data_IF_598586536994
#
_entry.id   IF_598586536994
#
_cell.length_a   1.000
_cell.length_b   1.000
_cell.length_c   1.000
_cell.angle_alpha   90.00
_cell.angle_beta   90.00
_cell.angle_gamma   90.00
#
_symmetry.space_group_name_H-M   'P 1'
#
loop_
_entity.id
_entity.type
_entity.pdbx_description
1 polymer ?
#
# COMPACT_ATOMS: atom_id res chain seq x y z
N UNK A 1 4.34 -8.88 -19.65
CA UNK A 1 2.88 -10.33 -19.43
C UNK A 1 2.89 -11.09 -19.26
N UNK A 2 3.18 -12.22 -18.54
CA UNK A 2 3.04 -13.65 -18.64
C UNK A 2 1.74 -14.27 -18.51
N UNK A 3 1.50 -15.58 -18.56
CA UNK A 3 -0.09 -15.85 -18.04
C UNK A 3 -0.50 -16.14 -16.79
N UNK A 4 0.22 -15.68 -15.64
CA UNK A 4 -0.30 -15.92 -14.41
C UNK A 4 -0.94 -13.97 -13.94
N UNK A 5 0.81 -13.27 -14.14
CA UNK A 5 0.02 -11.55 -14.22
C UNK A 5 -1.20 -11.39 -15.28
N UNK A 6 -1.17 -11.78 -16.39
CA UNK A 6 -2.83 -11.76 -17.08
C UNK A 6 -3.72 -11.87 -16.38
N UNK A 7 -3.96 -13.21 -15.88
CA UNK A 7 -5.07 -13.89 -15.25
C UNK A 7 -5.22 -13.14 -13.69
N UNK A 8 -4.01 -12.49 -12.76
CA UNK A 8 -3.88 -11.81 -11.93
C UNK A 8 -4.49 -10.60 -12.14
N UNK A 9 -4.54 -9.11 -12.84
CA UNK A 9 -5.06 -8.54 -13.49
C UNK A 9 -6.70 -8.86 -13.81
N UNK A 10 -6.90 -9.48 -14.16
CA UNK A 10 -8.15 -9.83 -14.96
C UNK A 10 -9.30 -10.23 -13.49
N UNK A 11 -8.77 -10.98 -12.49
CA UNK A 11 -9.23 -11.05 -11.23
C UNK A 11 -9.08 -10.06 -10.77
N UNK A 12 -8.23 -9.12 -10.57
CA UNK A 12 -8.41 -7.70 -10.12
C UNK A 12 -9.19 -6.61 -10.24
N UNK A 13 -9.52 -6.62 -11.61
CA UNK A 13 -10.74 -5.85 -12.55
C UNK A 13 -11.68 -6.35 -11.97
N UNK A 14 -12.10 -7.23 -12.24
CA UNK A 14 -13.40 -8.06 -11.48
C UNK A 14 -13.10 -7.97 -10.07
N UNK A 15 -12.81 -7.45 -9.29
CA UNK A 15 -12.47 -7.22 -7.52
C UNK A 15 -12.63 -6.09 -7.38
N UNK A 16 -11.86 -5.23 -8.44
CA UNK A 16 -12.75 -3.61 -8.51
C UNK A 16 -14.56 -3.45 -8.62
N UNK A 17 -14.61 -4.11 -9.78
CA UNK A 17 -16.24 -3.64 -10.04
C UNK A 17 -17.06 -4.71 -9.00
N UNK A 18 -16.52 -5.62 -8.62
CA UNK A 18 -17.24 -6.00 -7.45
C UNK A 18 -17.55 -5.15 -6.10
N UNK A 19 -16.49 -4.62 -5.59
CA UNK A 19 -16.82 -3.63 -4.75
C UNK A 19 -17.39 -2.40 -5.01
N UNK A 20 -17.17 -2.19 -6.42
CA UNK A 20 -18.22 -0.73 -6.55
C UNK A 20 -19.87 -1.16 -7.00
N UNK A 21 -19.68 -2.28 -7.15
CA UNK A 21 -20.99 -3.05 -7.90
C UNK A 21 -22.03 -3.23 -5.89
N UNK A 22 -21.27 -3.01 -5.07
CA UNK A 22 -21.99 -3.40 -3.87
C UNK A 22 -22.78 -1.82 -3.17
N UNK A 23 -22.86 -0.49 -3.73
CA UNK A 23 -22.86 0.63 -3.40
C UNK A 23 -23.38 1.30 -4.86
N UNK A 24 -22.96 0.98 -5.84
CA UNK A 24 -23.30 1.28 -7.13
C UNK A 24 -24.46 0.40 -7.95
N UNK A 25 -25.02 0.64 -9.00
CA UNK A 25 -26.01 -0.18 -9.53
C UNK A 25 -25.55 -0.38 -11.48
N UNK A 26 -25.62 -1.25 -11.71
CA UNK A 26 -25.25 -1.39 -13.41
C UNK A 26 -25.02 -0.42 -14.48
N UNK A 27 -25.82 0.24 -14.33
CA UNK A 27 -25.84 2.07 -14.95
C UNK A 27 -24.81 2.94 -14.14
N UNK A 28 -24.99 3.01 -13.01
CA UNK A 28 -23.75 3.65 -12.42
C UNK A 28 -22.48 3.61 -13.13
N UNK A 29 -22.15 2.34 -12.67
CA UNK A 29 -20.81 1.32 -12.92
C UNK A 29 -20.69 1.82 -14.65
N UNK A 30 -21.63 1.34 -15.51
CA UNK A 30 -21.29 1.88 -16.98
C UNK A 30 -20.29 3.68 -17.14
N UNK A 31 -21.58 4.02 -16.60
CA UNK A 31 -21.05 5.73 -16.76
C UNK A 31 -19.42 6.08 -16.04
N UNK A 32 -18.85 5.21 -15.19
CA UNK A 32 -18.17 5.48 -14.39
C UNK A 32 -17.31 4.47 -14.92
N UNK A 33 -17.16 3.72 -15.65
CA UNK A 33 -16.54 2.42 -16.47
C UNK A 33 -16.30 2.63 -18.02
N UNK A 34 -16.92 3.46 -18.74
CA UNK A 34 -17.51 3.33 -20.04
C UNK A 34 -17.31 1.67 -20.43
N UNK A 35 -18.24 0.87 -19.45
CA UNK A 35 -18.09 -0.56 -19.75
C UNK A 35 -19.98 -0.51 -20.06
N UNK A 36 -20.16 -1.09 -20.94
CA UNK A 36 -21.74 -1.55 -21.01
C UNK A 36 -22.53 -2.67 -19.67
N UNK A 37 -23.21 -2.02 -19.36
CA UNK A 37 -23.83 -2.78 -18.16
C UNK A 37 -23.95 -4.49 -18.51
N UNK A 38 -24.37 -4.75 -19.42
CA UNK A 38 -24.32 -6.07 -19.90
C UNK A 38 -22.76 -6.92 -20.11
N UNK A 39 -21.81 -6.27 -19.94
CA UNK A 39 -20.47 -6.52 -19.93
C UNK A 39 -20.21 -6.65 -18.68
N UNK A 40 -20.44 -5.94 -17.84
CA UNK A 40 -19.86 -5.39 -15.87
C UNK A 40 -20.62 -6.46 -15.66
N UNK A 41 -21.89 -6.50 -15.90
CA UNK A 41 -22.84 -7.72 -15.10
C UNK A 41 -22.16 -8.85 -15.36
N UNK A 42 -21.81 -9.31 -16.15
CA UNK A 42 -20.83 -11.07 -16.62
C UNK A 42 -19.54 -10.77 -15.86
N UNK A 43 -18.94 -9.35 -16.22
CA UNK A 43 -17.27 -9.42 -14.99
C UNK A 43 -17.46 -9.64 -14.16
N UNK A 44 -18.83 -8.76 -13.12
CA UNK A 44 -19.22 -8.77 -11.79
C UNK A 44 -19.34 -10.11 -11.24
N UNK A 45 -19.68 -10.92 -11.83
CA UNK A 45 -20.32 -12.60 -11.61
C UNK A 45 -20.10 -13.43 -12.31
N UNK A 46 -18.29 -13.00 -12.68
CA UNK A 46 -17.51 -14.10 -13.03
C UNK A 46 -17.53 -14.77 -14.17
N UNK A 47 -18.72 -14.66 -14.90
CA UNK A 47 -19.02 -15.15 -16.11
C UNK A 47 -17.94 -15.30 -17.14
N UNK A 48 -17.55 -14.08 -17.25
CA UNK A 48 -15.93 -13.83 -18.20
C UNK A 48 -15.37 -12.86 -17.79
N UNK A 49 -14.44 -12.78 -17.73
CA UNK A 49 -13.11 -11.84 -17.36
C UNK A 49 -12.97 -11.19 -18.49
N UNK A 50 -12.55 -9.58 -18.35
CA UNK A 50 -12.08 -8.59 -19.28
C UNK A 50 -11.12 -8.98 -20.13
N UNK A 51 -10.97 -8.44 -21.04
CA UNK A 51 -9.63 -8.17 -21.56
C UNK A 51 -8.32 -7.96 -20.61
N UNK A 52 -7.14 -7.97 -21.35
CA UNK A 52 -6.04 -7.54 -20.33
C UNK A 52 -6.33 -6.03 -20.29
N UNK A 53 -6.42 -5.33 -21.47
CA UNK A 53 -6.45 -4.00 -21.62
C UNK A 53 -7.50 -3.37 -20.94
N UNK A 54 -8.45 -3.87 -21.08
CA UNK A 54 -9.75 -3.51 -20.04
C UNK A 54 -9.94 -3.47 -18.47
N UNK A 55 -9.05 -4.88 -18.13
CA UNK A 55 -8.83 -4.90 -16.83
C UNK A 55 -7.46 -4.03 -16.14
N UNK A 56 -6.91 -3.79 -17.11
CA UNK A 56 -6.24 -2.86 -16.84
C UNK A 56 -6.52 -1.05 -16.27
N UNK A 57 -6.84 -0.62 -17.63
CA UNK A 57 -8.26 0.77 -17.30
C UNK A 57 -9.06 0.49 -16.32
N UNK A 58 -9.92 -0.58 -15.73
CA UNK A 58 -10.13 -0.68 -14.69
C UNK A 58 -9.80 -0.54 -13.46
N UNK A 59 -8.69 -0.99 -13.52
CA UNK A 59 -7.78 -0.85 -12.30
C UNK A 59 -6.92 0.88 -12.36
N UNK A 60 -6.17 0.51 -13.32
CA UNK A 60 -5.48 2.18 -13.07
C UNK A 60 -6.05 3.28 -13.25
N UNK A 61 -7.24 3.44 -13.61
CA UNK A 61 -7.76 4.49 -14.05
C UNK A 61 -9.05 4.91 -13.04
N UNK A 62 -10.14 3.63 -13.37
CA UNK A 62 -11.46 3.42 -12.39
C UNK A 62 -11.38 3.13 -10.95
N UNK A 63 -10.09 2.30 -10.75
CA UNK A 63 -9.92 1.51 -9.30
C UNK A 63 -9.25 3.03 -8.45
N UNK A 64 -7.90 3.15 -9.25
CA UNK A 64 -7.18 4.25 -8.30
C UNK A 64 -7.93 5.94 -8.23
N UNK A 65 -8.80 6.36 -9.10
CA UNK A 65 -10.13 7.41 -8.61
C UNK A 65 -10.94 6.94 -7.73
N UNK A 66 -11.76 5.82 -7.93
CA UNK A 66 -12.90 5.56 -6.47
C UNK A 66 -11.90 5.10 -5.16
N UNK A 67 -10.88 4.53 -5.36
CA UNK A 67 -10.02 4.58 -3.95
C UNK A 67 -9.73 5.73 -3.46
N UNK A 68 -9.26 6.68 -3.93
CA UNK A 68 -9.05 8.10 -4.01
C UNK A 68 -10.34 8.37 -2.99
N UNK A 69 -11.13 8.76 -3.97
CA UNK A 69 -12.52 9.12 -2.84
C UNK A 69 -13.22 8.27 -2.08
N UNK A 70 -13.44 7.21 -1.81
CA UNK A 70 -13.53 6.32 -0.70
C UNK A 70 -12.32 6.21 0.18
N UNK A 71 -11.29 6.61 0.37
CA UNK A 71 -10.21 6.83 1.18
C UNK A 71 -10.83 8.18 1.63
N UNK A 72 -10.45 9.63 1.01
CA UNK A 72 -11.03 10.90 1.61
C UNK A 72 -12.26 10.84 2.24
N UNK A 73 -13.27 10.05 1.89
CA UNK A 73 -14.43 10.21 2.95
C UNK A 73 -14.87 9.65 3.85
N UNK A 74 -13.42 8.31 4.20
CA UNK A 74 -13.13 7.67 5.33
C UNK A 74 -12.66 8.42 6.33
N UNK A 75 -11.44 9.28 5.73
CA UNK A 75 -10.27 10.19 6.43
C UNK A 75 -11.01 10.86 7.18
N UNK A 76 -10.87 11.09 8.77
CA UNK A 76 -11.37 12.77 9.54
C UNK A 76 -9.89 13.15 9.89
N UNK A 77 -9.86 14.37 10.19
CA UNK A 77 -9.10 15.28 10.51
C UNK A 77 -9.64 15.69 11.79
N UNK A 78 -8.75 15.84 13.37
CA UNK A 78 -9.18 16.73 14.12
C UNK A 78 -9.35 17.83 14.20
N UNK A 79 -9.26 18.60 15.10
CA UNK A 79 -8.92 19.88 15.28
C UNK A 79 -7.57 20.24 15.42
N UNK A 80 -6.72 19.26 15.31
CA UNK A 80 -5.48 19.77 15.78
C UNK A 80 -4.35 19.32 14.73
N UNK A 81 -5.07 18.18 13.52
CA UNK A 81 -4.67 17.98 12.22
C UNK A 81 -4.40 16.89 12.57
N UNK A 82 -4.66 15.51 13.05
CA UNK A 82 -4.60 14.94 13.12
C UNK A 82 -5.58 13.81 12.64
N UNK A 83 -5.12 12.48 11.53
CA UNK A 83 -5.87 11.51 10.96
C UNK A 83 -6.13 10.21 11.59
N UNK A 84 -7.87 10.63 11.67
CA UNK A 84 -8.26 9.18 11.80
C UNK A 84 -8.50 8.37 10.31
N UNK A 85 -7.88 7.47 10.29
CA UNK A 85 -7.98 6.39 9.34
C UNK A 85 -8.54 5.04 9.78
N UNK A 86 -9.39 4.48 11.07
CA UNK A 86 -9.56 3.29 11.74
C UNK A 86 -10.06 3.03 10.86
N UNK A 87 -11.64 3.47 10.17
CA UNK A 87 -12.30 3.30 8.97
C UNK A 87 -11.82 2.50 7.99
N UNK A 88 -10.93 3.03 7.75
CA UNK A 88 -9.69 2.59 6.35
C UNK A 88 -8.87 1.28 6.59
N UNK A 89 -8.31 1.41 7.75
CA UNK A 89 -7.14 0.20 7.73
C UNK A 89 -8.27 -1.19 8.45
N UNK A 90 -8.73 -0.99 8.97
CA UNK A 90 -9.63 -2.00 9.31
C UNK A 90 -10.70 -2.44 8.27
N UNK A 91 -10.91 -2.00 7.45
CA UNK A 91 -11.60 -2.59 5.65
C UNK A 91 -10.91 -3.27 5.21
N UNK A 92 -10.48 -4.76 5.27
CA UNK A 92 -9.46 -5.88 4.52
C UNK A 92 -10.30 -5.88 3.58
N UNK A 93 -11.72 -5.64 2.73
CA UNK A 93 -12.19 -5.86 1.28
C UNK A 93 -11.63 -4.47 0.52
N UNK A 94 -11.50 -2.98 1.42
CA UNK A 94 -10.56 -1.51 0.69
C UNK A 94 -8.97 -1.91 0.66
N UNK A 95 -8.63 -3.04 1.11
CA UNK A 95 -7.09 -3.10 1.34
C UNK A 95 -6.46 -4.11 0.43
N UNK A 96 -7.58 -4.89 0.08
CA UNK A 96 -7.22 -5.97 -1.17
C UNK A 96 -7.48 -5.27 -2.86
N UNK A 97 -8.40 -4.39 -2.36
CA UNK A 97 -8.39 -3.27 -3.83
C UNK A 97 -7.05 -2.41 -3.72
N UNK A 98 -6.75 -1.90 -2.49
CA UNK A 98 -5.60 -0.62 -2.47
C UNK A 98 -4.36 -1.50 -3.47
N UNK A 99 -4.30 -2.77 -2.93
CA UNK A 99 -2.96 -3.81 -3.56
C UNK A 99 -2.64 -3.67 -5.06
N UNK A 100 -3.97 -4.31 -5.78
CA UNK A 100 -3.50 -4.02 -7.51
C UNK A 100 -3.02 -2.85 -7.81
N UNK A 101 -4.05 -1.57 -7.22
CA UNK A 101 -3.78 -0.24 -7.86
C UNK A 101 -2.55 0.37 -7.49
N UNK A 102 -2.20 0.50 -6.30
CA UNK A 102 -0.62 0.41 -6.31
C UNK A 102 0.14 0.01 -6.63
N UNK A 103 0.34 -1.52 -7.29
CA UNK A 103 1.01 -1.94 -8.13
C UNK A 103 0.76 -1.48 -9.23
N UNK A 104 -0.05 -1.60 -10.15
CA UNK A 104 0.02 -0.59 -11.46
C UNK A 104 0.28 1.07 -11.72
N UNK A 105 -0.28 2.03 -10.58
CA UNK A 105 -0.44 3.20 -10.34
C UNK A 105 1.21 3.74 -10.18
N UNK A 106 1.93 3.34 -9.53
CA UNK A 106 3.15 3.47 -8.75
C UNK A 106 4.64 2.52 -9.29
N UNK A 107 4.06 1.21 -10.11
CA UNK A 107 5.43 0.54 -10.89
C UNK A 107 6.23 0.12 -10.15
N UNK A 108 6.09 -0.46 -8.73
CA UNK A 108 6.90 -0.61 -7.76
C UNK A 108 7.74 -2.27 -8.63
N UNK A 109 8.43 -2.35 -8.49
CA UNK A 109 8.89 -3.55 -8.75
C UNK A 109 8.57 -4.71 -7.87
N UNK A 110 8.49 -6.54 -8.07
CA UNK A 110 7.76 -7.35 -6.98
C UNK A 110 8.44 -7.19 -6.30
N UNK A 111 8.36 -7.32 -4.85
CA UNK A 111 9.11 -6.91 -3.66
C UNK A 111 9.28 -8.58 -3.06
N UNK A 112 10.68 -8.90 -2.95
CA UNK A 112 10.83 -9.99 -1.83
C UNK A 112 9.78 -9.97 -0.38
N UNK A 113 10.45 -8.79 0.51
CA UNK A 113 9.39 -8.35 1.42
C UNK A 113 8.51 -6.86 1.19
N UNK A 114 7.57 -6.78 1.99
CA UNK A 114 6.60 -5.82 2.47
C UNK A 114 6.95 -5.55 3.66
N UNK A 115 7.80 -4.10 3.99
CA UNK A 115 8.15 -3.79 5.25
C UNK A 115 6.94 -2.60 6.12
N UNK A 116 6.57 -2.72 6.86
CA UNK A 116 6.22 -1.51 7.95
C UNK A 116 6.66 -1.42 9.04
N UNK A 117 6.24 -0.10 9.89
CA UNK A 117 6.37 -0.30 11.24
C UNK A 117 5.04 -0.93 11.54
N UNK A 118 5.20 -1.18 13.04
CA UNK A 118 3.84 -1.34 13.62
C UNK A 118 3.07 0.03 14.54
N UNK A 119 1.51 0.06 14.10
CA UNK A 119 0.59 -0.85 14.25
C UNK A 119 -0.10 -1.04 13.05
N UNK A 120 -0.64 0.11 12.79
CA UNK A 120 -1.86 -0.13 12.00
C UNK A 120 -1.67 0.11 10.61
N UNK A 121 -0.92 0.05 10.04
CA UNK A 121 0.38 -0.07 8.36
C UNK A 121 0.89 -1.83 8.23
N UNK A 122 0.10 -2.63 9.37
CA UNK A 122 0.41 -3.92 9.44
C UNK A 122 -0.52 -4.59 8.34
N UNK A 123 -1.94 -3.81 8.56
CA UNK A 123 -3.12 -4.58 7.55
C UNK A 123 -2.72 -3.95 5.93
N UNK A 124 -2.55 -2.96 5.57
CA UNK A 124 -1.63 -2.84 4.33
C UNK A 124 -0.32 -3.49 3.75
N UNK A 125 0.58 -3.57 4.94
CA UNK A 125 1.57 -4.46 4.32
C UNK A 125 1.16 -5.93 4.12
N UNK A 126 0.29 -6.21 4.76
CA UNK A 126 -0.17 -8.08 4.92
C UNK A 126 -1.25 -8.11 3.32
N UNK A 127 -1.94 -7.31 3.06
CA UNK A 127 -2.48 -7.17 1.76
C UNK A 127 -1.64 -6.38 0.45
N UNK A 128 -0.64 -6.42 0.58
CA UNK A 128 0.60 -5.89 -0.55
C UNK A 128 1.33 -7.09 -0.84
N UNK A 129 1.35 -7.74 0.62
CA UNK A 129 2.35 -8.77 0.97
C UNK A 129 1.37 -10.29 0.12
N UNK A 130 0.66 -10.21 0.37
CA UNK A 130 -0.22 -11.20 -0.08
C UNK A 130 -0.43 -11.32 -1.67
N UNK A 131 -0.49 -9.81 -1.88
CA UNK A 131 -1.30 -9.37 -3.33
C UNK A 131 0.54 -10.30 -4.76
N UNK A 132 1.72 -9.44 -4.12
CA UNK A 132 3.08 -10.03 -4.16
C UNK A 132 3.51 -11.30 -4.05
N UNK A 133 2.64 -11.96 -3.44
CA UNK A 133 3.53 -12.97 -2.92
C UNK A 133 4.69 -13.20 -2.41
N UNK A 134 4.79 -12.24 -1.53
CA UNK A 134 5.71 -11.88 -0.38
C UNK A 134 5.70 -11.68 1.06
N UNK A 135 6.66 -12.02 1.56
CA UNK A 135 6.83 -11.73 3.08
C UNK A 135 6.47 -10.77 3.70
N UNK A 136 6.05 -10.52 4.74
CA UNK A 136 5.36 -9.25 5.39
C UNK A 136 5.84 -9.07 6.40
N UNK A 137 6.56 -8.27 6.67
CA UNK A 137 7.53 -7.91 7.94
C UNK A 137 7.13 -6.37 8.64
N UNK A 138 7.44 -6.37 10.11
CA UNK A 138 7.00 -5.11 10.76
C UNK A 138 8.13 -5.06 11.76
N UNK A 139 8.59 -3.49 11.98
CA UNK A 139 9.69 -3.05 12.67
C UNK A 139 8.74 -2.69 14.23
N UNK A 140 9.09 -2.98 15.49
CA UNK A 140 8.15 -2.46 16.76
C UNK A 140 9.66 -1.54 17.49
N UNK A 141 8.59 -0.92 18.58
CA UNK A 141 9.34 0.15 18.93
C UNK A 141 9.69 -0.57 20.35
N UNK A 142 9.99 -2.15 20.64
CA UNK A 142 9.88 -2.66 21.61
C UNK A 142 10.64 -4.43 20.86
N UNK A 143 11.53 -4.95 21.60
CA UNK A 143 12.15 -6.37 21.07
C UNK A 143 11.51 -7.12 22.50
N UNK A 144 11.43 -8.48 21.44
CA UNK A 144 10.71 -9.84 21.79
C UNK A 144 11.66 -10.23 22.39
N UNK A 145 11.39 -11.18 24.05
CA UNK A 145 12.01 -11.29 24.70
C UNK A 145 12.92 -12.87 24.29
N UNK A 146 12.14 -13.58 23.18
CA UNK A 146 12.43 -14.94 22.28
C UNK A 146 13.20 -14.66 20.98
N UNK A 147 13.76 -13.56 20.81
CA UNK A 147 14.12 -12.82 19.34
C UNK A 147 15.73 -13.15 19.65
N UNK A 148 16.59 -13.71 19.04
CA UNK A 148 18.27 -13.61 19.46
C UNK A 148 18.88 -12.13 18.71
N UNK A 149 18.28 -11.91 17.69
CA UNK A 149 19.41 -10.88 16.63
C UNK A 149 17.75 -9.90 16.53
N UNK A 150 18.19 -8.40 16.60
CA UNK A 150 17.81 -7.64 15.93
C UNK A 150 18.70 -6.57 14.87
N UNK A 151 17.63 -6.10 13.77
CA UNK A 151 18.02 -4.57 13.13
C UNK A 151 17.47 -3.78 13.96
N UNK A 152 18.81 -2.60 14.14
CA UNK A 152 18.00 -1.55 15.05
C UNK A 152 18.38 -0.48 14.12
N UNK A 153 17.23 0.56 14.20
CA UNK A 153 17.49 1.96 13.68
C UNK A 153 17.15 3.06 14.37
N UNK A 154 17.69 4.28 14.89
CA UNK A 154 17.56 5.42 15.82
C UNK A 154 17.82 6.89 15.23
N UNK A 155 16.81 7.35 15.82
CA UNK A 155 16.69 8.80 15.40
C UNK A 155 16.54 9.54 16.34
N UNK A 156 16.87 10.68 16.67
CA UNK A 156 17.07 11.60 17.77
C UNK A 156 16.03 12.87 17.43
N UNK A 157 15.21 12.82 17.81
CA UNK A 157 13.85 14.07 17.05
C UNK A 157 14.58 15.23 17.37
N UNK A 158 13.89 16.57 16.52
CA UNK A 158 14.50 17.89 17.34
C UNK A 158 14.03 17.99 19.04
N UNK A 159 13.02 17.66 18.85
CA UNK A 159 11.84 17.69 20.66
C UNK A 159 12.95 16.57 21.58
N UNK A 160 14.33 15.99 21.50
CA UNK A 160 15.38 15.05 21.96
C UNK A 160 14.52 13.97 22.17
N UNK A 161 13.06 13.35 21.63
CA UNK A 161 12.55 12.38 21.78
C UNK A 161 13.75 11.19 21.32
N UNK A 162 14.01 10.27 21.12
CA UNK A 162 14.60 9.28 20.54
C UNK A 162 13.59 7.87 20.05
N UNK A 163 13.08 8.02 18.76
CA UNK A 163 12.39 6.98 18.26
C UNK A 163 13.45 6.04 17.81
N UNK A 164 13.01 4.66 18.18
CA UNK A 164 13.52 3.42 17.75
C UNK A 164 12.76 2.47 16.85
N UNK A 165 13.20 1.62 15.80
CA UNK A 165 12.62 0.59 15.67
C UNK A 165 13.43 -0.91 15.51
N UNK A 166 12.87 -1.49 16.06
CA UNK A 166 13.55 -2.75 15.51
C UNK A 166 12.97 -4.22 14.92
N UNK A 167 13.76 -4.88 14.32
CA UNK A 167 13.34 -5.97 13.23
C UNK A 167 14.03 -7.06 13.40
N UNK A 168 13.26 -8.46 13.79
CA UNK A 168 14.13 -9.38 13.76
C UNK A 168 15.31 -9.49 12.45
N UNK A 169 16.60 -10.03 13.12
CA UNK A 169 17.79 -10.04 12.15
C UNK A 169 17.17 -11.33 10.88
N UNK A 170 16.41 -12.00 10.88
CA UNK A 170 15.53 -12.77 10.28
C UNK A 170 14.47 -12.99 9.54
N UNK A 171 14.56 -11.45 9.20
CA UNK A 171 12.99 -10.89 8.82
C UNK A 171 13.50 -10.41 6.94
N UNK A 172 14.69 -10.06 6.77
CA UNK A 172 15.03 -9.40 5.56
C UNK A 172 16.24 -10.18 5.17
N UNK A 173 16.57 -10.94 4.58
CA UNK A 173 18.45 -11.16 3.85
C UNK A 173 18.86 -10.42 3.25
N UNK A 174 20.22 -9.98 2.88
CA UNK A 174 21.10 -9.52 1.69
C UNK A 174 20.51 -9.51 0.86
N UNK A 175 20.67 -8.66 -0.42
CA UNK A 175 20.04 -8.47 -1.47
C UNK A 175 18.30 -8.55 -2.07
N UNK A 176 17.87 -9.25 -1.26
CA UNK A 176 16.31 -9.26 -1.11
C UNK A 176 15.54 -7.78 -1.50
N UNK A 177 14.36 -7.80 -2.32
CA UNK A 177 14.14 -6.16 -2.64
C UNK A 177 12.66 -6.02 -1.44
N UNK A 178 12.46 -4.93 -0.84
CA UNK A 178 12.20 -4.52 -0.22
C UNK A 178 11.19 -3.21 -0.13
N UNK A 179 9.67 -3.65 -0.28
CA UNK A 179 8.77 -2.32 -0.25
C UNK A 179 8.29 -1.32 1.19
N UNK A 180 8.57 -0.78 1.60
CA UNK A 180 8.31 0.02 2.15
C UNK A 180 6.83 0.89 2.87
N UNK A 181 5.97 0.27 3.53
CA UNK A 181 5.11 0.88 3.23
C UNK A 181 4.46 1.28 4.86
N UNK A 182 3.59 2.28 4.67
CA UNK A 182 3.03 2.47 5.88
C UNK A 182 1.38 3.15 5.47
N UNK A 183 0.19 3.08 6.63
CA UNK A 183 -1.12 3.80 6.69
C UNK A 183 -0.92 5.25 6.51
N UNK A 184 -0.17 6.09 7.02
CA UNK A 184 -0.14 7.62 6.97
C UNK A 184 1.38 8.03 6.74
N UNK A 185 1.93 8.97 6.01
CA UNK A 185 3.17 9.52 5.89
C UNK A 185 2.96 10.80 6.60
N UNK A 186 3.50 11.59 7.74
CA UNK A 186 3.30 13.00 7.63
C UNK A 186 5.03 13.67 7.70
N UNK A 187 5.75 13.48 9.05
CA UNK A 187 7.05 13.93 8.87
C UNK A 187 7.93 12.94 8.26
N UNK A 188 7.62 11.78 7.58
CA UNK A 188 8.77 10.60 7.21
C UNK A 188 9.66 10.14 8.02
N UNK A 189 9.43 10.88 9.20
CA UNK A 189 10.61 10.04 10.54
C UNK A 189 10.59 8.70 10.56
N UNK A 190 9.16 7.67 10.00
CA UNK A 190 8.87 6.29 10.71
C UNK A 190 9.69 6.01 9.09
N UNK A 191 9.84 6.68 8.27
CA UNK A 191 10.10 5.82 6.57
C UNK A 191 11.59 6.14 6.67
N UNK A 192 12.12 6.84 7.31
CA UNK A 192 13.64 6.93 7.20
C UNK A 192 14.08 5.64 7.99
N UNK A 193 14.13 5.46 9.08
CA UNK A 193 14.32 4.27 9.90
C UNK A 193 14.24 3.47 9.59
N UNK A 194 12.71 3.29 8.77
CA UNK A 194 12.26 2.11 7.85
C UNK A 194 13.73 1.45 6.74
N UNK A 195 13.68 2.48 6.43
CA UNK A 195 14.65 2.51 5.27
C UNK A 195 16.43 2.64 5.06
N UNK A 196 16.37 3.05 6.84
CA UNK A 196 18.01 3.08 7.30
C UNK A 196 17.94 0.78 7.87
N UNK A 197 16.86 0.17 8.68
CA UNK A 197 16.68 -1.30 8.85
C UNK A 197 17.08 -1.74 7.64
N UNK A 198 16.58 -1.25 6.04
CA UNK A 198 16.89 -1.83 4.84
C UNK A 198 18.12 -1.84 4.63
N UNK A 199 18.71 -1.11 4.60
CA UNK A 199 20.19 -0.69 4.46
C UNK A 199 21.02 -1.29 5.27
N UNK A 200 20.94 -1.47 6.29
CA UNK A 200 21.81 -2.34 7.10
C UNK A 200 21.48 -4.01 7.56
N UNK A 201 20.00 -3.84 6.34
CA UNK A 201 19.93 -5.44 5.78
C UNK A 201 20.58 -5.90 5.02
N UNK A 202 21.52 -5.20 4.11
CA UNK A 202 21.90 -4.90 3.01
C UNK A 202 21.09 -5.62 1.56
N UNK A 203 20.19 -4.68 2.13
CA UNK A 203 18.59 -4.88 1.02
C UNK A 203 18.61 -4.13 0.15
N UNK A 204 17.60 -3.80 -0.48
CA UNK A 204 17.29 -2.92 -1.86
C UNK A 204 15.83 -2.76 -1.29
N UNK A 205 15.85 -1.26 -1.46
CA UNK A 205 14.12 -0.81 -1.72
C UNK A 205 13.92 -0.67 -3.21
N UNK A 206 12.37 -1.22 -2.94
CA UNK A 206 11.63 -1.63 -4.24
C UNK A 206 10.67 -0.16 -4.93
N UNK A 207 10.78 0.35 -3.10
CA UNK A 207 9.68 2.01 -3.55
C UNK A 207 8.94 1.66 -1.91
N UNK A 208 8.43 3.30 -1.77
CA UNK A 208 8.06 3.23 -0.70
C UNK A 208 6.52 4.11 -0.94
N UNK A 209 5.62 3.57 0.16
CA UNK A 209 3.82 3.46 -0.49
C UNK A 209 3.14 4.11 0.85
N UNK A 210 2.62 4.86 0.49
CA UNK A 210 1.42 5.09 1.65
C UNK A 210 -0.06 5.15 1.04
N UNK A 211 -0.93 4.63 2.24
CA UNK A 211 -2.72 5.22 1.51
C UNK A 211 -2.59 6.61 1.60
N UNK A 212 -2.01 7.78 3.19
CA UNK A 212 -1.98 8.60 3.18
C UNK A 212 -0.96 9.82 3.62
N UNK A 213 -0.34 10.96 2.60
CA UNK A 213 0.17 11.66 3.11
C UNK A 213 -0.63 13.02 3.74
N UNK A 214 -0.12 13.07 4.82
CA UNK A 214 -0.14 14.50 5.24
C UNK A 214 0.62 15.53 5.13
N UNK A 215 0.46 16.77 4.14
CA UNK A 215 1.38 17.21 4.01
C UNK A 215 2.30 16.47 2.59
N UNK A 216 3.19 17.50 2.18
CA UNK A 216 4.29 17.02 1.16
C UNK A 216 5.37 16.52 2.29
N UNK A 217 5.89 17.25 2.96
CA UNK A 217 7.35 16.61 4.14
C UNK A 217 7.65 14.91 4.00
N UNK A 218 7.04 14.26 4.73
CA UNK A 218 7.09 13.18 4.63
C UNK A 218 7.73 12.17 3.45
N UNK A 219 6.79 12.78 2.18
CA UNK A 219 7.07 12.02 1.12
C UNK A 219 8.55 12.66 0.44
N UNK A 220 8.15 13.79 0.58
CA UNK A 220 9.61 14.77 -0.08
C UNK A 220 10.98 13.87 0.50
N UNK A 221 10.74 14.03 2.40
CA UNK A 221 12.08 13.06 2.66
C UNK A 221 12.05 11.91 2.46
N UNK A 222 11.08 11.37 2.12
CA UNK A 222 11.35 9.54 2.09
C UNK A 222 12.15 9.52 0.33
N UNK A 223 11.83 10.29 -0.41
CA UNK A 223 12.45 10.61 -1.86
C UNK A 223 13.94 10.61 -1.92
N UNK A 224 14.32 11.74 -0.76
CA UNK A 224 15.46 11.98 -0.74
C UNK A 224 16.32 10.94 0.07
N UNK A 225 15.86 9.64 0.23
CA UNK A 225 16.94 8.57 1.03
C UNK A 225 17.02 7.54 0.09
N UNK A 226 15.73 7.16 -1.20
CA UNK A 226 15.62 6.59 -1.54
C UNK A 226 15.31 6.74 -4.17
N UNK A 227 16.58 6.52 -4.18
CA UNK A 227 15.88 6.38 -5.62
C UNK A 227 14.91 6.02 -6.43
N UNK A 228 14.29 4.99 -5.58
CA UNK A 228 12.95 3.44 -5.83
C UNK A 228 11.53 4.95 -5.72
N UNK A 229 10.57 4.31 -6.55
CA UNK A 229 9.31 4.50 -6.77
C UNK A 229 9.22 5.33 -5.20
N UNK A 230 8.41 6.14 -4.93
CA UNK A 230 7.73 6.44 -3.90
C UNK A 230 6.65 7.86 -4.22
N UNK A 231 5.43 7.36 -2.76
CA UNK A 231 4.10 7.87 -3.58
C UNK A 231 2.96 8.00 -2.27
N UNK A 232 1.95 8.39 -2.42
CA UNK A 232 0.77 7.95 -1.29
C UNK A 232 -0.49 7.87 -2.22
N UNK A 233 -1.42 7.05 -2.00
CA UNK A 233 -2.45 7.19 -2.46
C UNK A 233 -3.66 8.34 -2.53
N UNK A 234 -3.52 8.94 -1.25
CA UNK A 234 -3.82 10.31 -0.90
C UNK A 234 -3.02 11.57 -0.70
N UNK A 235 -2.79 12.33 -0.96
CA UNK A 235 -2.43 13.43 0.04
C UNK A 235 -3.28 14.63 0.25
N UNK A 236 -3.61 14.45 1.79
CA UNK A 236 -4.20 15.69 2.71
C UNK A 236 -3.25 17.05 2.77
N UNK A 237 -4.07 18.18 2.38
CA UNK A 237 -2.88 19.35 2.80
C UNK A 237 -3.39 20.16 3.81
#
# INVERSE_FOLDING_TARGET
MNRAEKAALQLQAVSVLRTLKETRTYDELADETDLPAGDLNRYVNGHVLPSADRARAVVSEVGERVLREELEERVRLDEEGYVDNSGVVFDQAFLDLVAPVAAESFDFDRPDVVLTAATDGITLAAALASYYDARCAYAKKSKETAVDAFIEARQRLESGIELTYYLPSSAVDAGESVLVVDDLIRSGETQELLLDIVAAAEADVAGVFALIAAGDEGIERARDRTDAPTGALVALD
#
